data_IF_162197877839
#
_entry.id   IF_162197877839
#
_cell.length_a   1.000
_cell.length_b   1.000
_cell.length_c   1.000
_cell.angle_alpha   90.00
_cell.angle_beta   90.00
_cell.angle_gamma   90.00
#
_symmetry.space_group_name_H-M   'P 1'
#
loop_
_entity.id
_entity.type
_entity.pdbx_description
1 polymer ?
#
# COMPACT_ATOMS: atom_id res chain seq x y z
N UNK A 1 -3.52 -2.38 -7.69
CA UNK A 1 -3.24 -2.98 -6.35
C UNK A 1 -4.38 -3.28 -4.91
N UNK A 2 -5.27 -2.57 -4.53
CA UNK A 2 -6.03 -2.60 -3.61
C UNK A 2 -7.27 -3.50 -3.79
N UNK A 3 -7.48 -4.09 -4.88
CA UNK A 3 -8.36 -4.92 -5.03
C UNK A 3 -7.73 -6.33 -4.09
N UNK A 4 -6.65 -6.69 -4.40
CA UNK A 4 -6.27 -7.94 -3.98
C UNK A 4 -5.64 -7.86 -2.37
N UNK A 5 -5.82 -6.64 -1.92
CA UNK A 5 -5.71 -6.86 -0.82
C UNK A 5 -6.77 -6.58 0.32
N UNK A 6 -8.01 -6.44 -0.44
CA UNK A 6 -9.36 -7.23 -0.03
C UNK A 6 -10.07 -8.30 0.05
N UNK A 7 -9.24 -9.33 -1.22
CA UNK A 7 -9.51 -10.42 -1.37
C UNK A 7 -8.91 -11.38 0.05
N UNK A 8 -7.30 -10.67 0.57
CA UNK A 8 -6.66 -11.48 1.50
C UNK A 8 -7.01 -11.28 3.25
N UNK A 9 -8.12 -10.40 3.43
CA UNK A 9 -8.59 -9.97 4.72
C UNK A 9 -6.84 -9.26 5.31
N UNK A 10 -6.27 -8.44 3.96
CA UNK A 10 -5.16 -7.42 4.84
C UNK A 10 -5.76 -6.14 5.28
N UNK A 11 -5.79 -5.64 6.63
CA UNK A 11 -6.43 -4.88 6.79
C UNK A 11 -5.38 -3.68 5.99
N UNK A 12 -6.12 -2.62 4.99
CA UNK A 12 -5.23 -1.53 4.73
C UNK A 12 -5.10 -0.23 6.11
N UNK A 13 -4.08 0.13 6.76
CA UNK A 13 -4.33 1.40 7.90
C UNK A 13 -4.53 2.59 7.04
N UNK A 14 -3.62 2.77 5.86
CA UNK A 14 -3.87 4.35 5.25
C UNK A 14 -3.44 4.01 3.64
N UNK A 15 -4.15 4.82 2.80
CA UNK A 15 -4.05 4.70 1.33
C UNK A 15 -5.32 3.84 0.85
N UNK A 16 -5.27 4.20 -0.80
CA UNK A 16 -4.30 4.71 -1.86
C UNK A 16 -4.04 5.88 -1.73
N UNK A 17 -2.93 6.28 -1.27
CA UNK A 17 -2.83 8.47 -1.27
C UNK A 17 -1.40 8.03 -2.66
N UNK A 18 -1.75 9.17 -3.50
CA UNK A 18 -0.61 9.51 -4.58
C UNK A 18 0.31 10.10 -3.58
N UNK A 19 1.73 9.81 -3.53
CA UNK A 19 2.86 10.64 -3.61
C UNK A 19 3.92 10.52 -4.98
N UNK A 20 4.81 11.39 -4.63
CA UNK A 20 6.41 11.39 -5.51
C UNK A 20 7.08 10.33 -4.79
N UNK A 21 7.78 9.29 -5.96
CA UNK A 21 8.96 8.32 -5.55
C UNK A 21 9.77 9.30 -6.36
N UNK A 22 10.65 8.27 -6.52
CA UNK A 22 12.53 8.70 -7.14
C UNK A 22 12.22 8.72 -8.76
N UNK A 23 10.88 7.71 -9.15
CA UNK A 23 10.49 7.87 -10.36
C UNK A 23 9.47 8.51 -10.84
N UNK A 24 9.19 9.19 -10.07
CA UNK A 24 7.86 10.00 -10.44
C UNK A 24 6.83 9.93 -9.18
N UNK A 25 5.22 10.35 -10.14
CA UNK A 25 4.07 10.02 -9.09
C UNK A 25 3.74 8.60 -8.86
N UNK A 26 3.99 8.06 -7.51
CA UNK A 26 3.51 6.66 -6.88
C UNK A 26 2.23 6.46 -6.58
N UNK A 27 1.42 5.84 -6.69
CA UNK A 27 0.36 5.38 -5.39
C UNK A 27 0.91 4.54 -4.60
N UNK A 28 0.85 5.03 -2.87
CA UNK A 28 1.49 4.19 -1.97
C UNK A 28 0.01 3.63 -0.91
N UNK A 29 -0.10 2.65 -0.62
CA UNK A 29 -0.88 1.98 0.54
C UNK A 29 0.27 1.61 1.61
N UNK A 30 -0.60 1.79 2.75
CA UNK A 30 -0.11 0.95 4.02
C UNK A 30 -0.66 -0.20 4.81
N UNK A 31 -0.28 -0.94 5.02
CA UNK A 31 -0.67 -1.85 5.57
C UNK A 31 0.34 -2.64 6.84
N UNK A 32 -1.07 -3.20 7.55
CA UNK A 32 0.10 -4.41 8.93
C UNK A 32 0.61 -5.98 7.48
N UNK A 33 1.57 -6.24 8.13
CA UNK A 33 1.92 -7.81 7.89
C UNK A 33 1.65 -8.54 9.62
N UNK A 34 1.33 -10.02 9.20
CA UNK A 34 0.94 -10.89 10.38
C UNK A 34 1.86 -10.96 11.06
N UNK A 35 2.88 -10.50 11.22
CA UNK A 35 3.77 -10.07 12.21
C UNK A 35 3.15 -8.63 13.23
N UNK A 36 2.07 -7.83 12.52
CA UNK A 36 2.06 -6.36 12.94
C UNK A 36 3.09 -5.18 12.70
N UNK A 37 4.51 -5.74 11.88
CA UNK A 37 5.07 -4.86 11.30
C UNK A 37 4.47 -3.80 10.48
N UNK A 38 4.67 -2.39 10.45
CA UNK A 38 3.76 -1.72 9.40
C UNK A 38 4.46 -1.78 7.88
N UNK A 39 3.76 -2.19 6.95
CA UNK A 39 4.16 -2.23 5.64
C UNK A 39 4.15 -1.23 4.52
N UNK A 40 5.20 -0.71 4.05
CA UNK A 40 4.52 0.43 2.88
C UNK A 40 4.17 -0.22 1.91
N UNK A 41 3.51 -0.27 0.76
CA UNK A 41 3.45 -0.74 -0.90
C UNK A 41 3.57 0.18 -1.73
N UNK A 42 4.49 0.40 -2.45
CA UNK A 42 4.08 1.78 -3.53
C UNK A 42 4.14 0.88 -5.18
N UNK A 43 3.00 1.63 -5.73
CA UNK A 43 3.40 1.31 -7.41
C UNK A 43 3.34 2.49 -7.81
N UNK A 44 4.81 2.42 -8.46
CA UNK A 44 4.59 3.20 -10.12
C UNK A 44 3.67 2.54 -11.17
N UNK A 45 2.78 3.69 -11.97
CA UNK A 45 2.09 3.34 -12.88
C UNK A 45 2.94 2.82 -14.34
#
# INVERSE_FOLDING_TARGET
>A
MIAKYKSNNQEIISGPVEKHGAHGKMTSVYTRDPDGNLVEVCSYE
#
